data_IF_310780739113
#
_entry.id   IF_310780739113
#
_cell.length_a   1.000
_cell.length_b   1.000
_cell.length_c   1.000
_cell.angle_alpha   90.00
_cell.angle_beta   90.00
_cell.angle_gamma   90.00
#
_symmetry.space_group_name_H-M   'P 1'
#
loop_
_entity.id
_entity.type
_entity.pdbx_description
1 polymer ?
#
# COMPACT_ATOMS: atom_id res chain seq x y z
N UNK A 1 -29.81 -1.52 -10.82
CA UNK A 1 -28.26 -1.60 -10.87
C UNK A 1 -28.00 -0.11 -11.02
N UNK A 2 -27.39 0.86 -9.98
CA UNK A 2 -26.73 1.87 -10.01
C UNK A 2 -25.51 2.15 -10.89
N UNK A 3 -25.49 3.41 -11.43
CA UNK A 3 -24.49 4.08 -12.55
C UNK A 3 -23.06 3.82 -12.20
N UNK A 4 -22.43 3.70 -11.01
CA UNK A 4 -20.98 3.70 -10.54
C UNK A 4 -20.88 1.71 -10.73
N UNK A 5 -22.03 1.11 -10.54
CA UNK A 5 -21.84 -0.68 -10.36
C UNK A 5 -21.80 -0.86 -12.18
N UNK A 6 -22.47 -0.46 -13.11
CA UNK A 6 -22.59 -0.15 -14.20
C UNK A 6 -21.20 -0.04 -15.10
N UNK A 7 -20.32 0.96 -14.62
CA UNK A 7 -19.09 1.37 -14.94
C UNK A 7 -18.22 0.29 -14.73
N UNK A 8 -17.99 0.23 -13.08
CA UNK A 8 -17.55 -0.64 -12.59
C UNK A 8 -17.51 -2.03 -13.20
N UNK A 9 -19.05 -2.82 -13.68
CA UNK A 9 -18.67 -3.78 -14.26
C UNK A 9 -18.41 -4.08 -15.56
N UNK A 10 -17.99 -3.00 -16.11
CA UNK A 10 -17.63 -2.04 -18.02
C UNK A 10 -16.15 -3.04 -17.58
N UNK A 11 -15.48 -2.47 -16.58
CA UNK A 11 -13.88 -2.59 -16.65
C UNK A 11 -13.62 -4.32 -15.99
N UNK A 12 -14.36 -4.59 -15.10
CA UNK A 12 -14.45 -5.63 -14.28
C UNK A 12 -14.78 -6.95 -15.09
N UNK A 13 -15.30 -7.20 -16.19
CA UNK A 13 -15.87 -8.25 -16.96
C UNK A 13 -14.37 -8.67 -17.99
N UNK A 14 -14.19 -8.05 -18.46
CA UNK A 14 -12.93 -8.31 -19.92
C UNK A 14 -11.44 -8.92 -18.44
N UNK A 15 -11.49 -8.38 -17.62
CA UNK A 15 -10.39 -8.87 -16.67
C UNK A 15 -10.06 -10.08 -16.04
N UNK A 16 -11.61 -10.20 -15.18
CA UNK A 16 -11.98 -11.57 -14.63
C UNK A 16 -12.74 -12.43 -15.62
N UNK A 17 -12.94 -12.26 -16.99
CA UNK A 17 -13.18 -13.61 -18.18
C UNK A 17 -12.34 -14.90 -17.68
N UNK A 18 -11.45 -14.76 -17.79
CA UNK A 18 -10.53 -15.87 -17.80
C UNK A 18 -10.66 -16.60 -16.23
N UNK A 19 -11.57 -16.19 -15.44
CA UNK A 19 -11.60 -16.86 -14.10
C UNK A 19 -13.48 -17.39 -13.74
N UNK A 20 -13.85 -17.21 -14.77
CA UNK A 20 -15.07 -18.16 -14.89
C UNK A 20 -16.38 -17.51 -13.84
N UNK A 21 -16.00 -16.58 -13.39
CA UNK A 21 -17.05 -16.00 -12.22
C UNK A 21 -18.75 -15.97 -13.64
N UNK A 22 -19.94 -16.07 -12.65
CA UNK A 22 -21.09 -16.34 -13.38
C UNK A 22 -21.43 -14.47 -13.42
N UNK A 23 -22.29 -14.03 -13.86
CA UNK A 23 -22.68 -12.84 -14.16
C UNK A 23 -23.23 -12.10 -12.81
N UNK A 24 -24.06 -12.85 -12.22
CA UNK A 24 -24.49 -12.26 -10.89
C UNK A 24 -23.59 -12.19 -9.76
N UNK A 25 -22.32 -13.56 -9.63
CA UNK A 25 -21.08 -12.79 -8.50
C UNK A 25 -19.72 -11.71 -9.51
N UNK A 26 -20.30 -11.07 -10.57
CA UNK A 26 -19.47 -10.02 -10.84
C UNK A 26 -20.57 -8.86 -10.88
N UNK A 27 -21.36 -9.10 -11.15
CA UNK A 27 -22.58 -7.64 -10.20
C UNK A 27 -22.51 -7.70 -8.89
N UNK A 28 -22.38 -8.57 -8.23
CA UNK A 28 -22.18 -8.56 -6.73
C UNK A 28 -20.98 -7.77 -6.61
N UNK A 29 -19.41 -8.44 -7.14
CA UNK A 29 -18.20 -7.49 -6.66
C UNK A 29 -18.23 -5.86 -7.61
N UNK A 30 -18.94 -6.08 -8.40
CA UNK A 30 -19.21 -4.51 -9.02
C UNK A 30 -19.83 -3.62 -8.17
N UNK A 31 -21.03 -4.47 -7.30
CA UNK A 31 -21.40 -3.32 -6.41
C UNK A 31 -20.48 -3.06 -5.08
N UNK A 32 -19.65 -4.08 -4.55
CA UNK A 32 -18.92 -3.88 -3.61
C UNK A 32 -17.73 -2.67 -3.87
N UNK A 33 -17.31 -3.19 -4.39
CA UNK A 33 -16.67 -2.19 -5.43
C UNK A 33 -17.36 -0.56 -5.80
N UNK A 34 -18.23 -0.25 -6.55
CA UNK A 34 -18.71 0.45 -6.57
C UNK A 34 -19.27 1.73 -5.16
N UNK A 35 -19.46 0.37 -4.03
CA UNK A 35 -19.73 1.19 -2.74
C UNK A 35 -18.65 1.76 -1.98
N UNK A 36 -17.19 1.16 -2.42
CA UNK A 36 -16.37 1.68 -1.63
C UNK A 36 -15.41 2.42 -2.78
N UNK A 37 -15.56 3.31 -3.42
CA UNK A 37 -15.68 4.15 -4.08
C UNK A 37 -15.38 5.26 -3.52
N UNK A 38 -14.14 5.97 -3.10
CA UNK A 38 -13.82 7.03 -2.55
C UNK A 38 -13.99 8.17 -3.60
N UNK A 39 -14.53 9.26 -4.09
CA UNK A 39 -14.98 10.13 -5.14
C UNK A 39 -15.33 11.04 -5.24
N UNK A 40 -14.56 12.39 -5.38
CA UNK A 40 -15.75 13.34 -5.60
C UNK A 40 -16.86 13.18 -6.25
N UNK A 41 -18.23 14.13 -5.63
CA UNK A 41 -19.32 13.68 -6.64
C UNK A 41 -19.14 14.82 -8.18
N UNK A 42 -18.14 15.85 -8.12
CA UNK A 42 -17.48 16.48 -9.17
C UNK A 42 -16.60 15.67 -10.58
N UNK A 43 -15.78 14.71 -9.60
CA UNK A 43 -15.40 14.24 -10.25
C UNK A 43 -15.13 13.86 -11.74
N UNK A 44 -13.87 13.62 -12.70
CA UNK A 44 -14.45 13.98 -13.98
C UNK A 44 -14.57 12.22 -14.17
N UNK A 45 -15.29 12.27 -15.50
CA UNK A 45 -15.13 10.92 -15.73
C UNK A 45 -14.21 10.38 -15.93
N UNK A 46 -12.83 10.90 -16.33
CA UNK A 46 -12.14 10.19 -16.90
C UNK A 46 -11.18 10.12 -15.48
N UNK A 47 -11.24 10.97 -14.19
CA UNK A 47 -10.71 10.31 -12.66
C UNK A 47 -11.45 9.12 -12.30
N UNK A 48 -13.04 9.36 -12.58
CA UNK A 48 -13.80 8.39 -12.38
C UNK A 48 -13.25 6.50 -12.79
N UNK A 49 -13.22 7.13 -13.77
CA UNK A 49 -12.70 5.62 -14.52
C UNK A 49 -11.47 4.96 -14.01
N UNK A 50 -10.19 5.94 -14.07
CA UNK A 50 -8.89 5.67 -13.76
C UNK A 50 -9.26 5.11 -11.97
N UNK A 51 -9.48 5.64 -11.04
CA UNK A 51 -10.05 5.01 -9.47
C UNK A 51 -10.90 3.91 -10.00
N UNK A 52 -11.93 3.83 -10.20
CA UNK A 52 -12.72 2.23 -10.91
C UNK A 52 -11.55 1.41 -11.15
N UNK A 53 -10.45 1.31 -12.24
CA UNK A 53 -10.00 1.04 -13.13
C UNK A 53 -8.31 0.47 -12.02
N UNK A 54 -8.45 1.38 -11.20
CA UNK A 54 -7.14 1.15 -9.90
C UNK A 54 -7.76 -0.02 -8.50
N UNK A 55 -9.47 0.71 -8.23
CA UNK A 55 -9.64 -0.72 -7.46
C UNK A 55 -10.19 -2.15 -8.25
N UNK A 56 -10.91 -2.29 -9.45
CA UNK A 56 -10.78 -3.55 -10.30
C UNK A 56 -9.70 -3.93 -9.87
N UNK A 57 -8.33 -3.47 -10.22
CA UNK A 57 -7.08 -3.93 -10.36
C UNK A 57 -6.39 -4.64 -8.76
N UNK A 58 -6.88 -3.46 -7.91
CA UNK A 58 -6.91 -4.49 -6.40
C UNK A 58 -7.40 -5.27 -6.06
N UNK A 59 -8.91 -5.34 -6.49
CA UNK A 59 -9.62 -6.88 -6.65
C UNK A 59 -9.15 -8.41 -7.15
N UNK A 60 -8.68 -8.22 -8.15
CA UNK A 60 -8.06 -9.21 -9.14
C UNK A 60 -7.25 -9.95 -8.38
N UNK A 61 -6.27 -9.96 -8.11
CA UNK A 61 -5.60 -10.78 -7.27
C UNK A 61 -6.60 -11.97 -5.85
N UNK A 62 -7.26 -11.22 -5.32
CA UNK A 62 -8.26 -12.41 -4.67
C UNK A 62 -8.97 -12.81 -5.04
N UNK A 63 -9.71 -12.60 -6.62
CA UNK A 63 -10.88 -13.34 -7.48
C UNK A 63 -9.90 -14.35 -7.78
N UNK A 64 -8.39 -14.49 -8.21
CA UNK A 64 -7.46 -15.38 -8.95
C UNK A 64 -7.72 -16.40 -7.78
N UNK A 65 -7.45 -15.97 -6.55
CA UNK A 65 -7.35 -16.79 -5.12
C UNK A 65 -8.49 -17.64 -5.12
N UNK A 66 -9.40 -16.78 -5.07
CA UNK A 66 -11.21 -17.20 -4.75
C UNK A 66 -11.45 -18.48 -5.80
N UNK A 67 -11.00 -18.40 -7.19
CA UNK A 67 -10.84 -18.97 -8.76
C UNK A 67 -10.26 -20.40 -8.15
N UNK A 68 -8.55 -20.31 -7.80
CA UNK A 68 -7.62 -21.30 -7.64
C UNK A 68 -8.45 -22.38 -6.21
N UNK A 69 -8.76 -21.51 -5.20
CA UNK A 69 -9.70 -22.01 -3.93
C UNK A 69 -10.58 -23.08 -4.51
N UNK A 70 -11.54 -22.15 -5.38
CA UNK A 70 -12.94 -23.01 -5.75
C UNK A 70 -12.02 -24.54 -6.71
N UNK A 71 -11.49 -24.37 -7.63
CA UNK A 71 -10.71 -25.46 -8.46
C UNK A 71 -9.94 -26.75 -7.80
N UNK A 72 -9.49 -26.07 -6.27
CA UNK A 72 -8.76 -27.08 -5.10
C UNK A 72 -9.83 -27.97 -4.74
N UNK A 73 -10.85 -26.96 -4.32
CA UNK A 73 -11.92 -28.07 -3.98
C UNK A 73 -12.73 -29.09 -4.77
N UNK A 74 -12.79 -28.65 -5.71
CA UNK A 74 -13.53 -29.35 -6.54
C UNK A 74 -12.76 -30.73 -7.45
N UNK A 75 -11.56 -30.62 -7.09
CA UNK A 75 -10.49 -31.39 -7.26
C UNK A 75 -10.00 -32.09 -6.27
N UNK A 76 -10.12 -31.95 -5.09
CA UNK A 76 -10.06 -33.00 -3.82
C UNK A 76 -11.13 -33.73 -3.53
N UNK A 77 -12.35 -33.14 -3.90
CA UNK A 77 -13.65 -33.81 -3.95
C UNK A 77 -13.77 -34.59 -4.78
N UNK A 78 -12.93 -34.78 -6.27
CA UNK A 78 -13.14 -35.63 -7.24
C UNK A 78 -12.04 -37.08 -6.89
N UNK A 79 -10.96 -36.35 -6.48
CA UNK A 79 -10.55 -36.75 -5.89
C UNK A 79 -10.47 -38.32 -4.47
N UNK A 80 -11.41 -37.72 -3.99
CA UNK A 80 -11.53 -38.24 -2.54
C UNK A 80 -12.97 -39.43 -3.38
N UNK A 81 -13.31 -38.97 -4.45
CA UNK A 81 -15.10 -40.04 -5.20
C UNK A 81 -13.79 -41.22 -5.43
N UNK A 82 -12.72 -40.45 -6.21
CA UNK A 82 -11.91 -41.90 -7.28
C UNK A 82 -11.81 -42.50 -6.55
N UNK A 83 -11.61 -42.82 -5.21
CA UNK A 83 -10.68 -43.85 -3.93
C UNK A 83 -12.07 -44.64 -3.49
N UNK A 84 -13.16 -44.02 -3.70
CA UNK A 84 -14.20 -45.19 -3.20
C UNK A 84 -14.68 -46.44 -4.78
N UNK A 85 -14.45 -46.30 -5.36
CA UNK A 85 -14.88 -47.02 -6.41
C UNK A 85 -14.04 -48.47 -6.91
N UNK A 86 -12.63 -48.91 -6.15
CA UNK A 86 -11.70 -50.06 -6.34
C UNK A 86 -12.90 -51.02 -5.83
N UNK A 87 -14.13 -51.74 -7.26
CA UNK A 87 -14.63 -52.86 -7.02
C UNK A 87 -13.76 -53.77 -6.71
N UNK A 88 -14.42 -54.48 -5.61
CA UNK A 88 -14.54 -55.88 -5.60
C UNK A 88 -14.34 -57.05 -6.70
N UNK A 89 -13.47 -57.60 -7.21
CA UNK A 89 -13.56 -58.56 -8.15
C UNK A 89 -12.84 -59.39 -7.72
N UNK A 90 -12.52 -60.88 -7.50
CA UNK A 90 -13.58 -61.64 -7.92
C UNK A 90 -13.20 -62.75 -7.52
N UNK A 91 -13.84 -64.29 -6.45
CA UNK A 91 -13.33 -65.76 -6.94
C UNK A 91 -14.24 -66.06 -6.34
N UNK A 92 -15.23 -67.02 -6.19
CA UNK A 92 -15.40 -68.52 -6.72
C UNK A 92 -16.32 -69.17 -5.28
N UNK A 93 -17.24 -69.70 -6.35
CA UNK A 93 -18.17 -71.14 -5.64
C UNK A 93 -19.47 -70.83 -4.95
N UNK A 94 -20.34 -70.81 -5.49
CA UNK A 94 -21.97 -71.12 -5.16
C UNK A 94 -21.79 -72.71 -4.59
N UNK A 95 -23.01 -73.52 -3.93
CA UNK A 95 -24.38 -72.95 -3.84
C UNK A 95 -25.10 -72.97 -2.49
N UNK A 96 -25.78 -72.17 -1.76
CA UNK A 96 -27.07 -72.41 -1.15
C UNK A 96 -26.41 -71.65 0.25
N UNK A 97 -27.43 -70.91 0.64
CA UNK A 97 -28.24 -70.49 2.28
C UNK A 97 -28.10 -69.51 2.74
N UNK A 98 -28.91 -68.96 2.59
CA UNK A 98 -29.88 -67.78 3.88
C UNK A 98 -28.74 -67.53 4.68
N UNK A 99 -29.00 -65.87 4.94
CA UNK A 99 -28.68 -64.76 6.14
C UNK A 99 -27.42 -64.00 6.13
N UNK A 100 -27.47 -62.64 4.81
CA UNK A 100 -27.19 -61.44 5.29
C UNK A 100 -27.06 -61.60 7.25
N UNK A 101 -25.41 -61.35 7.67
CA UNK A 101 -25.22 -60.94 8.95
C UNK A 101 -24.81 -58.92 8.73
N UNK A 102 -26.01 -58.23 8.76
CA UNK A 102 -25.97 -56.77 9.07
C UNK A 102 -24.63 -56.88 10.28
N UNK A 103 -23.55 -56.71 9.21
CA UNK A 103 -22.14 -56.22 10.67
C UNK A 103 -22.48 -54.29 10.43
N UNK A 104 -22.85 -54.29 11.79
CA UNK A 104 -23.34 -53.32 12.19
C UNK A 104 -21.32 -52.77 12.57
N UNK A 105 -21.01 -52.49 11.79
CA UNK A 105 -19.72 -51.66 11.77
C UNK A 105 -20.14 -50.28 12.41
N UNK A 106 -19.41 -50.49 13.98
CA UNK A 106 -19.71 -49.20 15.02
C UNK A 106 -18.40 -48.27 14.34
N UNK A 107 -18.77 -47.36 13.94
CA UNK A 107 -18.10 -46.50 13.50
C UNK A 107 -17.94 -45.57 14.70
N UNK A 108 -16.60 -45.52 15.52
CA UNK A 108 -16.42 -44.83 16.60
C UNK A 108 -16.10 -43.87 15.65
N UNK A 109 -16.91 -42.51 15.72
CA UNK A 109 -16.80 -41.17 15.19
C UNK A 109 -15.89 -40.51 16.38
N UNK A 110 -14.54 -40.82 16.10
CA UNK A 110 -13.28 -39.94 16.36
C UNK A 110 -13.53 -38.33 15.85
N UNK A 111 -14.04 -37.50 16.53
CA UNK A 111 -14.24 -36.12 16.36
C UNK A 111 -13.03 -35.73 15.68
N UNK A 112 -12.34 -36.25 14.91
CA UNK A 112 -11.44 -35.65 14.02
C UNK A 112 -12.13 -35.10 12.66
N UNK A 113 -11.80 -34.20 12.90
CA UNK A 113 -11.78 -32.72 11.54
C UNK A 113 -11.23 -33.50 10.16
N UNK A 114 -12.12 -34.09 9.38
CA UNK A 114 -11.75 -34.76 8.09
C UNK A 114 -10.47 -33.95 7.47
N UNK A 115 -9.67 -34.74 7.23
CA UNK A 115 -8.17 -34.13 6.23
C UNK A 115 -8.36 -33.33 5.16
N UNK A 116 -9.57 -33.11 4.40
CA UNK A 116 -10.07 -32.21 3.70
C UNK A 116 -9.97 -30.55 4.27
N UNK A 117 -10.94 -30.97 5.36
CA UNK A 117 -11.25 -29.70 6.12
C UNK A 117 -10.35 -29.12 7.00
N UNK A 118 -9.23 -30.45 7.50
CA UNK A 118 -7.72 -29.60 7.99
C UNK A 118 -7.21 -29.17 7.57
N UNK A 119 -6.94 -29.70 5.70
CA UNK A 119 -6.13 -29.06 4.75
C UNK A 119 -7.05 -27.46 4.36
N UNK A 120 -8.02 -27.66 4.56
CA UNK A 120 -8.97 -25.99 4.32
C UNK A 120 -8.59 -25.07 5.60
N UNK A 121 -8.38 -25.47 6.61
CA UNK A 121 -8.39 -24.68 7.59
C UNK A 121 -7.12 -24.06 7.95
N UNK A 122 -5.75 -25.03 7.38
CA UNK A 122 -4.14 -25.17 7.44
C UNK A 122 -4.70 -23.45 5.75
N UNK A 123 -4.76 -23.87 5.25
CA UNK A 123 -5.01 -22.85 3.72
C UNK A 123 -5.57 -21.31 3.89
N UNK A 124 -6.54 -21.75 4.72
CA UNK A 124 -7.06 -20.15 5.44
C UNK A 124 -6.44 -20.06 6.05
N UNK A 125 -5.69 -19.89 6.98
CA UNK A 125 -4.99 -19.78 7.87
C UNK A 125 -3.58 -18.83 7.14
N UNK A 126 -3.28 -19.55 6.12
CA UNK A 126 -1.90 -19.31 5.39
C UNK A 126 -2.33 -17.76 4.28
N UNK A 127 -3.63 -17.91 3.68
CA UNK A 127 -4.73 -16.84 3.04
C UNK A 127 -4.75 -15.59 4.40
N UNK A 128 -5.03 -15.88 5.52
CA UNK A 128 -5.30 -14.40 6.40
C UNK A 128 -3.59 -14.16 6.78
N UNK A 129 -2.84 -14.65 6.73
CA UNK A 129 -1.40 -14.06 7.10
C UNK A 129 -1.25 -13.22 5.50
N UNK A 130 -1.53 -14.16 4.63
CA UNK A 130 -0.88 -13.03 3.73
C UNK A 130 -1.44 -11.79 3.49
N UNK A 131 -2.98 -11.66 3.59
CA UNK A 131 -3.80 -10.67 3.68
C UNK A 131 -3.34 -9.24 4.69
N UNK A 132 -3.08 -9.75 5.47
CA UNK A 132 -2.55 -8.57 6.77
C UNK A 132 -1.46 -8.38 6.15
N UNK A 133 -0.69 -9.40 5.87
CA UNK A 133 0.87 -8.72 4.76
C UNK A 133 0.39 -7.96 3.96
N UNK A 134 0.03 -7.87 3.29
CA UNK A 134 -0.85 -7.27 2.21
C UNK A 134 -1.42 -5.86 2.92
N UNK A 135 -1.76 -6.06 3.81
CA UNK A 135 -2.56 -5.09 4.34
C UNK A 135 -1.50 -3.98 5.17
N UNK A 136 -0.75 -4.19 5.80
CA UNK A 136 0.34 -3.59 5.75
C UNK A 136 1.32 -3.08 5.30
N UNK A 137 1.97 -3.70 3.89
CA UNK A 137 2.64 -3.35 3.19
C UNK A 137 1.78 -2.32 2.27
N UNK A 138 0.24 -2.06 2.21
CA UNK A 138 -0.40 -1.35 1.54
C UNK A 138 -0.47 0.20 2.27
N UNK A 139 -0.67 -0.22 3.77
CA UNK A 139 -0.34 1.17 4.41
C UNK A 139 0.79 1.63 4.70
N UNK A 140 1.82 1.23 4.25
CA UNK A 140 3.36 1.46 4.52
C UNK A 140 3.68 2.16 3.36
N UNK A 141 3.48 2.30 2.08
CA UNK A 141 3.26 2.50 0.82
C UNK A 141 2.76 3.67 0.65
N UNK A 142 1.27 4.13 1.39
CA UNK A 142 0.44 5.00 1.52
C UNK A 142 1.09 6.22 2.30
N UNK A 143 1.98 5.67 3.42
CA UNK A 143 2.26 6.71 5.00
C UNK A 143 4.25 7.12 4.04
N UNK A 144 4.34 6.42 3.22
CA UNK A 144 5.71 5.90 2.31
C UNK A 144 5.48 7.53 1.19
N UNK A 145 4.58 7.42 0.48
CA UNK A 145 3.63 8.60 -0.41
C UNK A 145 3.46 9.72 0.28
N UNK A 146 2.84 9.56 1.14
CA UNK A 146 2.30 11.10 2.56
C UNK A 146 3.73 11.66 2.20
N UNK A 147 4.54 10.83 2.94
CA UNK A 147 5.88 11.24 3.11
C UNK A 147 6.91 11.82 2.23
N UNK A 148 6.46 11.45 0.98
CA UNK A 148 7.71 11.84 -0.19
C UNK A 148 6.79 12.95 -0.72
N UNK A 149 5.73 12.97 -0.20
CA UNK A 149 4.92 14.00 -1.09
C UNK A 149 5.62 15.50 -0.09
N UNK A 150 5.27 15.75 0.81
CA UNK A 150 6.11 16.50 2.06
C UNK A 150 7.54 16.70 1.86
N UNK A 151 8.34 16.39 1.65
CA UNK A 151 9.92 15.85 1.22
C UNK A 151 10.27 16.48 -0.06
N UNK A 152 9.46 16.72 -0.68
CA UNK A 152 9.82 17.05 -2.36
C UNK A 152 10.10 18.03 -2.37
N UNK A 153 11.64 18.13 -2.66
CA UNK A 153 12.69 19.40 -3.06
C UNK A 153 13.12 20.05 -1.93
N UNK A 154 12.67 19.10 -0.86
CA UNK A 154 14.07 19.23 0.33
C UNK A 154 15.56 19.12 0.73
N UNK A 155 15.95 18.07 -0.50
CA UNK A 155 17.42 17.99 -0.65
C UNK A 155 17.53 16.56 -0.29
N UNK A 156 18.57 17.00 0.71
CA UNK A 156 19.14 15.64 2.00
C UNK A 156 18.66 15.41 2.86
N UNK A 157 17.75 16.43 3.28
CA UNK A 157 17.22 16.28 4.75
C UNK A 157 16.22 15.18 4.05
N UNK A 158 15.17 15.50 3.13
CA UNK A 158 14.00 14.64 2.53
C UNK A 158 14.43 13.02 2.45
N UNK A 159 16.23 13.10 1.56
CA UNK A 159 16.44 11.45 1.19
C UNK A 159 16.15 10.75 2.90
N UNK A 160 17.52 11.80 3.65
CA UNK A 160 17.75 11.15 4.52
C UNK A 160 16.40 10.86 5.46
N UNK A 161 15.53 11.35 6.11
CA UNK A 161 14.40 11.49 6.10
C UNK A 161 13.69 9.85 5.79
N UNK A 162 13.14 9.97 4.35
CA UNK A 162 12.82 8.99 3.64
C UNK A 162 13.03 7.52 3.29
N UNK A 163 14.93 7.95 3.86
CA UNK A 163 16.00 6.24 4.38
C UNK A 163 15.56 5.61 5.26
N UNK A 164 15.60 6.44 6.41
CA UNK A 164 14.94 6.30 7.84
C UNK A 164 13.13 5.76 8.01
N UNK A 165 12.32 6.81 7.60
CA UNK A 165 11.19 5.70 7.32
C UNK A 165 11.18 4.42 6.68
N UNK A 166 12.17 4.04 5.56
CA UNK A 166 12.39 2.85 5.14
C UNK A 166 12.57 1.16 6.30
N UNK A 167 13.22 2.01 7.30
CA UNK A 167 13.61 0.97 8.32
C UNK A 167 12.47 1.48 9.59
N UNK A 168 11.51 2.29 9.69
CA UNK A 168 11.38 2.14 10.76
C UNK A 168 9.50 1.16 10.51
N UNK A 169 8.90 0.90 11.50
CA UNK A 169 7.86 -0.02 11.69
C UNK A 169 7.06 0.51 12.47
N UNK A 170 5.65 1.14 12.39
CA UNK A 170 4.76 1.91 13.00
C UNK A 170 3.70 0.63 13.36
N UNK A 171 3.33 0.69 14.43
CA UNK A 171 1.91 -0.19 14.85
C UNK A 171 0.56 0.11 14.23
N UNK A 172 0.30 1.53 14.01
CA UNK A 172 -0.43 2.26 13.70
C UNK A 172 -0.35 3.21 13.27
N UNK A 173 -1.57 4.12 12.76
CA UNK A 173 -1.93 5.16 11.97
C UNK A 173 -1.35 6.57 13.35
N UNK A 174 -1.45 6.49 14.54
CA UNK A 174 -1.26 7.47 15.25
C UNK A 174 0.08 7.52 15.06
N UNK A 175 1.17 6.37 15.33
CA UNK A 175 2.43 6.43 15.63
C UNK A 175 3.09 7.01 14.41
N UNK A 176 2.33 6.83 13.39
CA UNK A 176 2.63 7.69 12.08
C UNK A 176 2.89 8.80 11.93
N UNK A 177 1.46 8.98 12.28
CA UNK A 177 1.37 10.69 12.66
C UNK A 177 2.05 11.60 13.42
N UNK A 178 2.35 11.12 14.57
CA UNK A 178 3.01 11.63 15.45
C UNK A 178 4.62 11.83 15.06
N UNK A 179 5.37 10.60 14.20
CA UNK A 179 6.83 10.67 13.73
C UNK A 179 6.47 12.07 12.02
N UNK A 180 5.21 11.96 11.52
CA UNK A 180 5.03 12.72 10.27
C UNK A 180 5.31 14.39 11.00
N UNK A 181 4.26 14.54 12.06
CA UNK A 181 4.85 15.84 12.43
C UNK A 181 5.58 16.13 13.39
N UNK A 182 6.41 15.12 13.59
CA UNK A 182 8.05 15.66 14.03
C UNK A 182 8.60 15.85 12.97
N UNK A 183 8.77 15.59 11.52
CA UNK A 183 9.38 15.46 10.36
C UNK A 183 8.76 17.07 9.74
N UNK A 184 7.62 17.01 9.80
CA UNK A 184 7.07 18.98 9.60
C UNK A 184 7.69 19.86 10.45
N UNK A 185 7.69 19.76 11.61
CA UNK A 185 8.70 20.36 12.61
C UNK A 185 9.61 20.98 12.53
N UNK A 186 10.30 19.66 12.30
CA UNK A 186 12.09 19.58 11.50
C UNK A 186 12.49 20.47 10.57
N UNK A 187 11.16 20.56 9.46
CA UNK A 187 11.06 20.88 8.38
C UNK A 187 11.03 22.61 8.48
N UNK A 188 10.33 22.93 9.39
CA UNK A 188 10.02 24.17 9.62
C UNK A 188 11.26 24.70 10.37
N UNK A 189 12.20 23.94 11.03
CA UNK A 189 12.77 24.72 11.89
C UNK A 189 14.20 25.02 11.01
N UNK A 190 14.28 24.06 9.78
CA UNK A 190 15.15 24.03 8.83
C UNK A 190 15.24 25.10 7.88
N UNK A 191 13.72 25.58 7.45
CA UNK A 191 13.70 26.39 6.60
C UNK A 191 13.65 27.88 7.57
N UNK A 192 13.61 27.63 8.75
CA UNK A 192 13.69 29.09 9.38
C UNK A 192 15.10 29.07 10.11
N UNK A 193 15.98 28.39 10.06
CA UNK A 193 17.33 28.38 10.06
C UNK A 193 17.80 28.75 8.83
N UNK A 194 17.28 28.18 7.66
CA UNK A 194 18.32 28.88 6.24
C UNK A 194 17.57 30.09 5.98
N UNK A 195 16.53 30.83 6.61
CA UNK A 195 16.01 32.10 6.15
C UNK A 195 16.93 32.90 6.74
N UNK A 196 17.27 32.43 8.24
CA UNK A 196 17.65 33.27 9.05
C UNK A 196 19.29 33.59 8.59
N UNK A 197 19.92 32.24 8.38
CA UNK A 197 21.09 32.34 8.08
C UNK A 197 21.44 32.97 6.00
N UNK A 198 20.43 33.35 5.71
CA UNK A 198 20.39 33.84 4.38
C UNK A 198 20.46 35.60 4.64
N UNK A 199 19.67 36.49 6.19
CA UNK A 199 19.37 37.15 5.90
C UNK A 199 20.94 37.44 6.81
N UNK A 200 21.46 37.25 7.06
CA UNK A 200 22.89 36.65 8.40
C UNK A 200 23.70 37.29 7.37
N UNK A 201 23.90 36.51 5.88
CA UNK A 201 24.44 36.68 4.74
C UNK A 201 24.54 38.26 4.23
N UNK A 202 23.19 38.18 3.93
CA UNK A 202 22.99 39.69 3.06
C UNK A 202 23.08 40.91 3.82
N UNK A 203 23.91 40.79 5.38
CA UNK A 203 24.26 41.61 6.52
C UNK A 203 23.03 42.87 6.49
N UNK A 204 23.58 44.04 7.36
CA UNK A 204 22.37 45.03 8.14
C UNK A 204 22.31 46.31 6.46
N UNK A 205 20.80 46.37 6.33
CA UNK A 205 20.82 47.08 4.88
C UNK A 205 21.69 48.43 5.67
N UNK A 206 22.16 48.93 4.30
CA UNK A 206 23.05 50.38 4.49
C UNK A 206 22.36 51.18 5.61
N UNK A 207 21.19 51.44 6.14
CA UNK A 207 21.17 52.22 6.91
C UNK A 207 22.19 52.41 8.40
N UNK A 208 22.77 53.27 8.69
CA UNK A 208 23.61 54.00 9.74
C UNK A 208 24.84 53.28 10.09
N UNK A 209 26.10 53.05 8.45
CA UNK A 209 26.90 53.28 8.56
C UNK A 209 27.03 55.02 9.10
N UNK A 210 27.44 55.45 9.77
CA UNK A 210 27.85 56.23 10.37
C UNK A 210 29.43 56.61 9.61
N UNK A 211 30.08 57.81 8.47
CA UNK A 211 31.18 57.91 7.94
C UNK A 211 31.66 57.71 9.37
N UNK A 212 33.02 56.99 8.89
CA UNK A 212 34.68 57.18 9.65
C UNK A 212 35.42 58.15 9.10
N UNK A 213 34.99 59.08 9.79
CA UNK A 213 35.79 60.57 9.40
C UNK A 213 37.41 60.09 9.19
N UNK A 214 37.87 59.11 8.22
CA UNK A 214 39.17 59.69 7.85
C UNK A 214 39.33 60.87 7.67
N UNK A 215 40.14 61.17 8.66
CA UNK A 215 40.62 62.68 8.28
C UNK A 215 41.86 62.60 7.48
N UNK A 216 41.76 63.15 6.40
CA UNK A 216 42.63 63.62 5.59
C UNK A 216 43.73 64.38 5.98
N UNK A 217 44.87 64.08 6.27
CA UNK A 217 45.38 65.18 6.28
C UNK A 217 45.80 65.97 5.47
N UNK A 218 45.14 67.15 5.29
CA UNK A 218 45.10 68.36 3.96
C UNK A 218 46.42 68.67 4.40
N UNK A 219 47.32 68.21 3.43
CA UNK A 219 48.81 69.02 3.27
C UNK A 219 48.17 70.39 3.44
N UNK A 220 48.81 70.98 4.61
CA UNK A 220 48.73 72.61 5.08
C UNK A 220 49.52 73.77 4.25
N UNK A 221 49.20 74.78 3.88
CA UNK A 221 49.08 75.56 2.85
C UNK A 221 50.97 75.65 2.35
N UNK A 222 51.83 76.06 3.76
CA UNK A 222 53.09 76.03 3.85
C UNK A 222 53.94 74.98 3.83
N UNK A 223 53.74 73.90 3.13
CA UNK A 223 54.19 72.96 2.61
C UNK A 223 54.37 72.99 1.28
N UNK A 224 53.18 73.93 0.70
CA UNK A 224 53.15 73.89 -0.76
C UNK A 224 54.43 74.89 -1.88
N UNK A 225 54.88 75.50 -0.73
CA UNK A 225 55.36 77.05 -1.05
C UNK A 225 56.86 76.59 -1.04
N UNK A 226 57.37 75.60 -0.02
CA UNK A 226 58.37 74.89 -0.08
C UNK A 226 58.89 73.72 -1.58
N UNK A 227 57.23 73.06 -1.87
CA UNK A 227 57.45 72.66 -3.23
C UNK A 227 57.99 73.79 -4.33
N UNK A 228 57.43 74.85 -4.67
CA UNK A 228 57.78 75.64 -6.25
C UNK A 228 59.14 76.18 -5.42
N UNK A 229 59.69 76.30 -4.22
CA UNK A 229 61.00 76.80 -4.45
C UNK A 229 62.12 75.98 -5.11
N UNK A 230 61.69 74.59 -5.04
CA UNK A 230 63.01 73.65 -5.28
C UNK A 230 62.55 73.22 -7.05
N UNK A 231 61.83 73.71 -7.79
CA UNK A 231 62.03 73.65 -9.12
C UNK A 231 62.32 75.18 -9.79
#
# INVERSE_FOLDING_TARGET
MKKRTKQVLVILKPKSKALGFSREELEGIAADVANNLELDEEASDEDVNAEIEKQVNAVLPYLKIAQKTAQRTIQSFKDSQDLDDDEVDDDDDDPAGNKKPIRKQKREKDEQVPAWAQALITQNKALQTEILGLKSERENDGRRSKLKALLKDKGTFGKTVLKNFDKMKFENESEFDDFYDSVVEDLAAIDQERANEGLGKLGAPAAQRKPKKDEVEVIKDNEIDELAETM
#
